data_IF_235897541190
#
_entry.id   IF_235897541190
#
_cell.length_a   1.000
_cell.length_b   1.000
_cell.length_c   1.000
_cell.angle_alpha   90.00
_cell.angle_beta   90.00
_cell.angle_gamma   90.00
#
_symmetry.space_group_name_H-M   'P 1'
#
loop_
_entity.id
_entity.type
_entity.pdbx_description
1 polymer ?
#
# COMPACT_ATOMS: atom_id res chain seq x y z
N UNK A 1 -29.16 -3.44 -2.18
CA UNK A 1 -28.36 -4.09 -3.34
C UNK A 1 -27.19 -4.22 -3.65
N UNK A 2 -26.60 -5.57 -3.25
CA UNK A 2 -24.93 -5.37 -3.39
C UNK A 2 -24.79 -5.10 -4.94
N UNK A 3 -23.87 -4.30 -4.99
CA UNK A 3 -23.46 -3.81 -6.58
C UNK A 3 -22.57 -4.98 -6.96
N UNK A 4 -23.13 -5.67 -7.77
CA UNK A 4 -21.99 -6.34 -8.44
C UNK A 4 -20.83 -6.18 -9.13
N UNK A 5 -19.79 -6.35 -8.33
CA UNK A 5 -18.25 -5.53 -9.02
C UNK A 5 -18.24 -6.36 -10.17
N UNK A 6 -18.09 -5.36 -11.12
CA UNK A 6 -17.64 -6.42 -12.93
C UNK A 6 -16.27 -6.25 -13.19
N UNK A 7 -15.50 -7.12 -12.92
CA UNK A 7 -14.14 -7.00 -13.66
C UNK A 7 -14.12 -7.69 -14.69
N UNK A 8 -12.92 -7.54 -15.86
CA UNK A 8 -13.02 -8.32 -16.55
C UNK A 8 -11.62 -7.60 -17.38
N UNK A 9 -10.57 -8.70 -17.38
CA UNK A 9 -9.15 -8.78 -17.87
C UNK A 9 -9.25 -9.54 -19.11
N UNK A 10 -8.03 -8.58 -19.88
CA UNK A 10 -7.86 -8.38 -21.09
C UNK A 10 -6.08 -8.88 -20.66
N UNK A 11 -5.73 -9.80 -21.48
CA UNK A 11 -4.17 -10.55 -21.79
C UNK A 11 -3.68 -10.02 -23.20
N UNK A 12 -4.51 -9.77 -23.95
CA UNK A 12 -4.45 -9.80 -25.71
C UNK A 12 -4.80 -8.43 -26.06
N UNK A 13 -4.43 -7.93 -27.07
CA UNK A 13 -5.14 -6.75 -27.88
C UNK A 13 -5.47 -5.16 -26.86
N UNK A 14 -4.43 -5.64 -26.09
CA UNK A 14 -5.07 -4.56 -24.76
C UNK A 14 -4.77 -2.68 -25.33
N UNK A 15 -4.09 -2.47 -26.16
CA UNK A 15 -4.28 -1.44 -26.73
C UNK A 15 -5.46 -0.86 -27.63
N UNK A 16 -5.63 -1.46 -28.38
CA UNK A 16 -6.88 -1.34 -29.11
C UNK A 16 -8.14 -1.26 -28.00
N UNK A 17 -8.59 -2.15 -27.62
CA UNK A 17 -9.31 -2.09 -25.96
C UNK A 17 -9.03 -0.71 -25.21
N UNK A 18 -7.84 0.03 -24.76
CA UNK A 18 -7.66 0.99 -23.99
C UNK A 18 -8.50 2.21 -25.00
N UNK A 19 -7.92 2.12 -26.48
CA UNK A 19 -8.17 3.59 -27.31
C UNK A 19 -9.51 3.28 -27.85
N UNK A 20 -10.23 2.22 -27.76
CA UNK A 20 -11.61 1.86 -27.61
C UNK A 20 -12.63 3.06 -26.43
N UNK A 21 -11.96 2.65 -25.02
CA UNK A 21 -12.62 3.20 -24.23
C UNK A 21 -12.51 4.74 -23.68
N UNK A 22 -11.02 4.94 -24.44
CA UNK A 22 -10.83 6.61 -24.36
C UNK A 22 -11.63 7.18 -25.19
N UNK A 23 -12.04 6.72 -26.42
CA UNK A 23 -12.96 7.44 -27.78
C UNK A 23 -14.48 7.05 -26.77
N UNK A 24 -14.71 6.47 -26.27
CA UNK A 24 -16.03 6.35 -25.85
C UNK A 24 -16.21 7.42 -24.24
N UNK A 25 -15.23 7.94 -23.78
CA UNK A 25 -14.96 8.89 -22.69
C UNK A 25 -16.21 9.64 -22.68
N UNK A 26 -16.52 10.46 -21.57
CA UNK A 26 -17.78 11.48 -21.78
C UNK A 26 -17.66 12.89 -20.93
N UNK A 27 -17.27 12.11 -19.41
CA UNK A 27 -16.93 13.10 -18.57
C UNK A 27 -15.46 14.03 -18.14
N UNK A 28 -14.66 12.22 -17.49
CA UNK A 28 -13.10 12.26 -17.70
C UNK A 28 -12.42 11.36 -17.84
N UNK A 29 -10.53 11.99 -18.04
CA UNK A 29 -10.28 10.80 -18.32
C UNK A 29 -8.81 10.93 -17.55
N UNK A 30 -8.73 9.99 -16.24
CA UNK A 30 -7.16 10.41 -15.16
C UNK A 30 -6.36 9.45 -15.64
N UNK A 31 -4.85 9.79 -15.56
CA UNK A 31 -4.05 8.48 -16.18
C UNK A 31 -2.85 8.83 -15.34
N UNK A 32 -2.61 7.93 -14.86
CA UNK A 32 -1.01 7.85 -13.98
C UNK A 32 -0.12 6.41 -14.47
N UNK A 33 0.98 6.82 -14.96
CA UNK A 33 1.36 5.65 -16.10
C UNK A 33 3.10 6.17 -16.04
N UNK A 34 3.62 5.19 -15.72
CA UNK A 34 5.00 4.93 -15.99
C UNK A 34 5.80 5.52 -17.05
N UNK A 35 5.01 4.57 -17.99
CA UNK A 35 5.81 5.12 -19.46
C UNK A 35 4.52 4.83 -20.53
N UNK A 36 4.87 5.74 -21.13
CA UNK A 36 3.29 6.37 -22.11
C UNK A 36 3.96 6.80 -23.48
N UNK A 37 4.60 6.32 -24.15
CA UNK A 37 4.91 6.29 -25.22
C UNK A 37 4.29 5.93 -26.81
N UNK A 38 3.16 5.33 -26.74
CA UNK A 38 2.43 5.16 -27.80
C UNK A 38 1.79 6.45 -28.38
N UNK A 39 1.99 6.24 -29.09
CA UNK A 39 1.05 7.33 -30.59
C UNK A 39 0.44 6.79 -31.20
N UNK A 40 -0.51 5.71 -30.73
CA UNK A 40 -1.86 5.22 -30.67
C UNK A 40 -2.63 6.04 -29.84
N UNK A 41 -2.42 5.77 -28.96
CA UNK A 41 -2.89 5.79 -27.44
C UNK A 41 -2.88 7.37 -27.54
N UNK A 42 -1.80 8.15 -27.57
CA UNK A 42 -1.90 9.63 -27.56
C UNK A 42 -2.81 10.16 -28.51
N UNK A 43 -2.45 9.85 -29.75
CA UNK A 43 -3.33 10.26 -30.78
C UNK A 43 -4.64 10.15 -30.03
N UNK A 44 -5.62 8.66 -29.45
CA UNK A 44 -6.57 8.55 -29.32
C UNK A 44 -7.03 9.74 -28.30
N UNK A 45 -6.23 10.23 -27.18
CA UNK A 45 -6.57 11.35 -26.13
C UNK A 45 -6.87 12.51 -27.05
N UNK A 46 -5.93 12.80 -27.58
CA UNK A 46 -6.28 14.23 -28.24
C UNK A 46 -7.27 14.09 -29.10
N UNK A 47 -7.85 13.23 -29.99
CA UNK A 47 -8.80 13.03 -30.55
C UNK A 47 -10.15 13.20 -30.02
N UNK A 48 -10.26 12.16 -28.73
CA UNK A 48 -11.32 11.95 -27.94
C UNK A 48 -11.49 14.04 -27.31
N UNK A 49 -10.53 14.61 -26.97
CA UNK A 49 -10.64 16.05 -26.86
C UNK A 49 -11.25 17.05 -27.67
N UNK A 50 -10.91 16.78 -28.52
CA UNK A 50 -11.35 17.06 -29.68
C UNK A 50 -12.71 17.12 -30.18
N UNK A 51 -13.06 15.80 -29.85
CA UNK A 51 -14.52 15.93 -30.20
C UNK A 51 -15.65 16.01 -29.19
N UNK A 52 -14.37 16.05 -27.84
CA UNK A 52 -15.46 17.08 -26.67
C UNK A 52 -15.03 17.80 -25.94
N UNK A 53 -14.90 18.93 -26.42
CA UNK A 53 -13.92 20.20 -25.56
C UNK A 53 -14.33 19.74 -23.98
N UNK A 54 -15.66 19.89 -23.33
CA UNK A 54 -15.46 19.40 -22.05
C UNK A 54 -15.18 17.94 -21.49
N UNK A 55 -14.88 17.32 -22.33
CA UNK A 55 -13.61 15.95 -21.76
C UNK A 55 -12.56 16.76 -20.78
N UNK A 56 -12.74 16.44 -19.06
CA UNK A 56 -11.31 16.42 -18.78
C UNK A 56 -10.32 15.28 -19.05
N UNK A 57 -9.17 15.82 -19.20
CA UNK A 57 -8.35 14.60 -19.23
C UNK A 57 -7.01 15.53 -18.96
N UNK A 58 -6.47 14.53 -17.76
CA UNK A 58 -5.63 14.78 -16.94
C UNK A 58 -4.22 13.86 -16.72
N UNK A 59 -3.42 13.69 -16.77
CA UNK A 59 -2.45 12.72 -17.07
C UNK A 59 -1.18 12.83 -15.83
N UNK A 60 -0.55 11.98 -15.24
CA UNK A 60 0.93 12.16 -14.64
C UNK A 60 1.73 10.89 -15.28
N UNK A 61 3.00 11.36 -15.53
CA UNK A 61 3.90 10.50 -16.28
C UNK A 61 5.19 10.91 -14.94
N UNK A 62 5.81 9.51 -15.56
CA UNK A 62 7.02 9.29 -14.57
C UNK A 62 8.15 10.44 -15.34
N UNK A 63 8.65 10.94 -14.41
CA UNK A 63 10.09 11.78 -14.63
C UNK A 63 11.57 11.00 -15.75
N UNK A 64 11.35 10.28 -16.80
CA UNK A 64 12.43 9.62 -17.11
C UNK A 64 13.04 9.87 -18.35
N UNK A 65 14.00 9.55 -18.77
CA UNK A 65 14.75 10.24 -20.21
C UNK A 65 13.63 9.52 -21.43
N UNK A 66 12.90 8.29 -21.23
CA UNK A 66 12.30 7.48 -22.35
C UNK A 66 10.75 8.49 -22.10
N UNK A 67 10.60 8.56 -21.21
CA UNK A 67 9.01 9.98 -21.12
C UNK A 67 9.45 11.14 -21.83
N UNK A 68 10.47 12.02 -21.55
CA UNK A 68 11.30 13.29 -22.25
C UNK A 68 11.50 12.82 -23.65
N UNK A 69 11.72 11.66 -23.81
CA UNK A 69 12.13 11.37 -25.58
C UNK A 69 11.11 11.34 -26.53
N UNK A 70 10.31 10.44 -25.67
CA UNK A 70 9.00 9.96 -26.27
C UNK A 70 7.22 11.17 -26.00
N UNK A 71 7.11 11.32 -25.10
CA UNK A 71 5.84 12.24 -24.49
C UNK A 71 6.13 13.30 -24.43
N UNK A 72 6.71 14.14 -24.19
CA UNK A 72 7.05 15.36 -24.21
C UNK A 72 6.76 16.07 -25.48
N UNK A 73 7.32 15.20 -26.62
CA UNK A 73 7.41 15.77 -28.10
C UNK A 73 6.44 16.12 -28.61
N UNK A 74 4.85 15.95 -27.60
CA UNK A 74 3.27 16.16 -28.06
C UNK A 74 3.04 16.69 -26.77
N UNK A 75 3.41 17.27 -25.46
CA UNK A 75 3.00 17.82 -24.63
C UNK A 75 2.22 19.02 -24.63
N UNK A 76 3.28 19.63 -25.69
CA UNK A 76 2.48 20.82 -25.96
C UNK A 76 1.12 21.11 -26.92
N UNK A 77 1.63 20.25 -27.75
CA UNK A 77 0.12 19.93 -28.16
C UNK A 77 -0.98 19.90 -27.18
N UNK A 78 -1.12 18.85 -26.59
CA UNK A 78 -1.77 18.45 -25.26
C UNK A 78 -2.33 19.86 -24.65
N UNK A 79 -1.55 20.26 -24.44
CA UNK A 79 -1.59 21.53 -23.38
C UNK A 79 -2.34 22.81 -24.02
N UNK A 80 -2.05 22.81 -25.58
CA UNK A 80 -3.09 23.98 -26.36
C UNK A 80 -4.71 23.16 -26.74
N UNK A 81 -5.13 22.21 -26.36
CA UNK A 81 -6.10 21.82 -26.87
C UNK A 81 -6.65 21.46 -25.29
N UNK A 82 -6.27 21.76 -23.54
CA UNK A 82 -7.10 21.45 -22.71
C UNK A 82 -7.00 20.70 -22.02
N UNK A 83 -5.49 19.37 -22.57
CA UNK A 83 -5.14 18.28 -21.87
C UNK A 83 -4.23 18.88 -20.93
N UNK A 84 -4.39 18.66 -19.37
CA UNK A 84 -3.73 18.82 -18.33
C UNK A 84 -2.60 18.13 -18.21
N UNK A 85 -1.08 17.87 -18.17
CA UNK A 85 0.04 17.03 -17.51
C UNK A 85 0.31 17.56 -16.69
N UNK A 86 0.21 16.88 -15.19
CA UNK A 86 0.51 17.37 -14.31
C UNK A 86 1.64 16.97 -13.51
N UNK A 87 2.41 17.07 -12.78
CA UNK A 87 3.68 16.50 -12.14
C UNK A 87 3.40 15.78 -11.34
N UNK A 88 3.88 14.71 -10.98
CA UNK A 88 4.10 14.07 -9.87
C UNK A 88 4.92 15.08 -8.54
N UNK A 89 4.25 15.05 -7.14
CA UNK A 89 4.59 15.71 -6.46
C UNK A 89 6.09 14.88 -5.38
N UNK A 90 6.05 13.57 -5.81
CA UNK A 90 7.17 12.71 -5.01
C UNK A 90 8.43 12.46 -6.14
N UNK A 91 9.91 12.92 -6.01
CA UNK A 91 11.14 12.27 -6.37
C UNK A 91 10.91 10.90 -6.79
N UNK A 92 10.52 9.56 -6.58
CA UNK A 92 10.66 8.45 -6.45
C UNK A 92 9.86 8.19 -8.09
N UNK A 93 10.58 6.96 -8.64
CA UNK A 93 9.92 6.31 -9.64
C UNK A 93 8.36 6.20 -9.47
N UNK A 94 7.40 6.24 -10.30
CA UNK A 94 6.19 6.29 -10.56
C UNK A 94 6.08 5.49 -11.59
N UNK A 95 6.07 4.21 -10.20
CA UNK A 95 5.87 2.98 -11.47
C UNK A 95 4.15 2.41 -11.48
N UNK A 96 3.16 2.88 -11.21
CA UNK A 96 1.98 2.97 -11.13
C UNK A 96 1.84 3.08 -12.62
N UNK A 97 0.55 2.41 -12.80
CA UNK A 97 -0.48 1.68 -14.43
C UNK A 97 -1.32 1.95 -14.28
N UNK A 98 -2.86 3.26 -14.28
CA UNK A 98 -4.04 2.98 -14.32
C UNK A 98 -4.23 4.18 -15.13
N UNK A 99 -5.60 4.20 -15.54
CA UNK A 99 -6.33 5.32 -16.47
C UNK A 99 -8.03 4.76 -15.66
N UNK A 100 -8.65 6.03 -15.11
CA UNK A 100 -9.68 6.35 -14.95
C UNK A 100 -10.72 6.87 -15.71
N UNK A 101 -11.77 6.19 -16.63
CA UNK A 101 -12.56 6.91 -16.53
C UNK A 101 -13.99 7.43 -16.56
N UNK A 102 -14.51 8.12 -16.37
CA UNK A 102 -15.56 8.98 -16.06
C UNK A 102 -16.56 8.55 -14.63
N UNK A 103 -15.14 8.53 -14.10
CA UNK A 103 -15.38 7.67 -12.04
C UNK A 103 -15.68 6.51 -12.35
N UNK A 104 -16.73 5.80 -13.63
CA UNK A 104 -17.23 4.58 -13.54
C UNK A 104 -16.28 3.21 -13.66
N UNK A 105 -15.35 3.68 -14.17
CA UNK A 105 -14.45 2.59 -14.96
C UNK A 105 -12.90 2.52 -14.50
N UNK A 106 -12.25 2.28 -14.00
CA UNK A 106 -10.54 1.83 -13.70
C UNK A 106 -9.95 0.71 -14.57
N UNK A 107 -9.26 1.21 -15.13
CA UNK A 107 -8.28 0.02 -15.95
C UNK A 107 -6.82 0.37 -15.68
N UNK A 108 -6.56 -0.96 -14.83
CA UNK A 108 -5.04 -1.42 -14.23
C UNK A 108 -4.60 -2.46 -14.54
N UNK A 109 -3.14 -2.60 -14.30
CA UNK A 109 -2.09 -3.63 -15.04
C UNK A 109 -1.31 -3.60 -15.08
N UNK A 110 -0.23 -4.89 -15.51
CA UNK A 110 1.10 -4.36 -16.14
C UNK A 110 1.82 -3.62 -17.12
N UNK A 111 0.28 -3.32 -17.69
CA UNK A 111 0.51 -3.05 -19.34
C UNK A 111 0.94 -0.89 -19.27
N UNK A 112 1.91 -1.02 -19.86
CA UNK A 112 2.49 0.11 -19.87
C UNK A 112 1.56 0.91 -21.05
N UNK A 113 1.41 1.79 -21.38
CA UNK A 113 0.80 2.73 -22.53
C UNK A 113 1.83 2.91 -23.45
N UNK A 114 3.36 2.02 -23.70
CA UNK A 114 4.40 1.83 -24.65
C UNK A 114 4.39 1.41 -25.74
N UNK A 115 5.00 1.68 -26.98
CA UNK A 115 5.32 0.92 -28.30
C UNK A 115 5.83 -0.35 -28.01
N UNK A 116 6.62 -1.01 -26.78
CA UNK A 116 6.94 -2.42 -26.28
C UNK A 116 6.29 -2.76 -25.70
N UNK A 117 5.03 -2.29 -24.99
CA UNK A 117 4.15 -3.27 -24.45
C UNK A 117 3.24 -4.10 -25.04
N UNK A 118 3.35 -4.21 -26.25
CA UNK A 118 2.99 -4.90 -27.44
C UNK A 118 2.97 -6.21 -27.31
N UNK A 119 4.04 -6.44 -27.18
CA UNK A 119 5.30 -7.91 -27.59
C UNK A 119 5.60 -8.59 -26.17
N UNK A 120 5.13 -7.90 -25.20
CA UNK A 120 5.04 -8.31 -23.64
C UNK A 120 3.76 -8.99 -23.31
N UNK A 121 4.17 -9.79 -22.60
CA UNK A 121 3.20 -10.69 -21.65
C UNK A 121 2.57 -10.15 -20.61
N UNK A 122 1.60 -8.92 -20.87
CA UNK A 122 0.87 -7.91 -20.17
C UNK A 122 -0.40 -8.43 -19.70
N UNK A 123 -1.12 -7.18 -18.83
CA UNK A 123 -2.33 -7.67 -18.68
C UNK A 123 -3.14 -6.06 -18.52
N UNK A 124 -4.56 -5.58 -18.58
CA UNK A 124 -5.25 -4.96 -17.82
C UNK A 124 -6.59 -5.71 -17.41
N UNK A 125 -7.18 -5.39 -16.74
CA UNK A 125 -8.26 -5.22 -15.88
C UNK A 125 -9.16 -3.91 -15.98
N UNK A 126 -10.23 -4.13 -16.72
CA UNK A 126 -11.44 -3.47 -16.30
C UNK A 126 -12.29 -3.16 -15.10
N UNK A 127 -12.14 -2.82 -14.15
CA UNK A 127 -13.28 -2.87 -12.91
C UNK A 127 -14.58 -1.42 -13.02
N UNK A 128 -15.29 -2.19 -13.04
CA UNK A 128 -16.58 -1.13 -12.41
C UNK A 128 -17.03 -1.37 -10.97
N UNK A 129 -16.26 -0.47 -10.02
CA UNK A 129 -16.76 -0.54 -8.69
C UNK A 129 -16.44 1.32 -8.23
N UNK A 130 -17.64 1.76 -7.43
CA UNK A 130 -17.57 2.88 -7.25
C UNK A 130 -16.76 3.18 -6.22
N UNK A 131 -16.27 1.90 -4.81
CA UNK A 131 -15.76 2.31 -4.12
C UNK A 131 -13.92 2.25 -4.51
N UNK A 132 -13.88 0.93 -5.49
CA UNK A 132 -12.63 1.33 -5.68
C UNK A 132 -12.12 1.96 -6.85
N UNK A 133 -12.82 2.89 -7.93
CA UNK A 133 -12.52 4.23 -9.18
C UNK A 133 -12.71 5.36 -7.80
N UNK A 134 -13.21 5.53 -6.46
CA UNK A 134 -13.46 6.79 -5.92
C UNK A 134 -11.71 6.53 -4.91
N UNK A 135 -11.44 5.25 -4.77
CA UNK A 135 -10.14 5.18 -4.39
C UNK A 135 -8.88 5.34 -5.10
N UNK A 136 -9.08 4.92 -6.35
CA UNK A 136 -7.98 5.87 -7.54
C UNK A 136 -8.17 7.16 -7.94
N UNK A 137 -9.09 7.80 -8.15
CA UNK A 137 -9.14 8.84 -8.00
C UNK A 137 -8.43 9.60 -6.54
N UNK A 138 -8.89 9.41 -5.79
CA UNK A 138 -8.19 9.86 -4.68
C UNK A 138 -6.36 9.58 -4.71
N UNK A 139 -6.09 8.47 -5.07
CA UNK A 139 -4.66 8.01 -5.25
C UNK A 139 -4.00 9.44 -6.35
N UNK A 140 -4.62 9.36 -7.35
CA UNK A 140 -4.55 10.38 -8.83
C UNK A 140 -4.37 11.71 -8.00
N UNK A 141 -4.95 12.18 -6.92
CA UNK A 141 -4.85 13.56 -6.41
C UNK A 141 -3.43 13.81 -5.61
N UNK A 142 -3.44 12.51 -4.64
CA UNK A 142 -2.44 12.25 -4.06
C UNK A 142 -0.90 11.94 -4.49
N UNK A 143 -0.64 11.79 -5.69
CA UNK A 143 0.07 11.71 -6.51
C UNK A 143 0.69 13.14 -7.03
N UNK A 144 -0.79 14.19 -7.58
CA UNK A 144 -0.61 15.27 -8.51
C UNK A 144 -0.75 16.38 -7.60
N UNK A 145 -1.61 16.41 -6.69
CA UNK A 145 -1.78 18.06 -5.47
C UNK A 145 -0.69 18.33 -4.31
N UNK A 146 0.17 18.73 -4.03
CA UNK A 146 0.87 19.02 -3.42
C UNK A 146 -0.04 19.40 -1.76
N UNK A 147 -1.10 19.78 -1.80
CA UNK A 147 -1.48 20.17 -0.76
C UNK A 147 -2.58 19.34 -0.40
N UNK A 148 -3.28 17.89 -1.01
CA UNK A 148 -3.98 16.82 -0.86
C UNK A 148 -3.51 16.20 -0.09
N UNK A 149 -4.22 16.24 1.30
CA UNK A 149 -4.33 14.82 2.26
C UNK A 149 -5.58 14.44 2.40
N UNK A 150 -5.13 12.65 2.28
CA UNK A 150 -6.54 11.86 1.94
C UNK A 150 -7.13 12.02 3.32
N UNK A 151 -8.25 11.52 3.30
CA UNK A 151 -9.31 11.56 4.67
C UNK A 151 -8.53 9.92 5.47
N UNK A 152 -8.25 9.11 5.13
CA UNK A 152 -7.57 8.32 5.65
C UNK A 152 -5.92 8.33 6.10
N UNK A 153 -5.30 10.03 5.57
CA UNK A 153 -4.27 10.02 6.10
C UNK A 153 -4.36 10.82 7.47
N UNK A 154 -5.51 11.64 6.82
CA UNK A 154 -5.95 12.26 8.27
C UNK A 154 -6.32 12.14 9.42
N UNK A 155 -7.26 10.51 9.73
CA UNK A 155 -7.01 9.62 10.72
C UNK A 155 -5.83 9.34 11.11
N UNK A 156 -4.40 9.43 10.75
CA UNK A 156 -3.17 8.95 11.15
C UNK A 156 -2.96 10.49 11.79
N UNK A 157 -3.20 11.69 11.57
CA UNK A 157 -2.55 12.52 12.23
C UNK A 157 -4.02 13.01 13.34
N UNK A 158 -5.12 12.41 13.32
CA UNK A 158 -6.47 12.38 14.09
C UNK A 158 -5.99 11.51 15.46
N UNK A 159 -5.44 10.09 15.55
CA UNK A 159 -4.73 8.97 16.17
C UNK A 159 -3.37 9.07 16.28
N UNK A 160 -2.53 9.66 16.83
CA UNK A 160 -0.72 10.04 16.83
C UNK A 160 -0.45 8.79 17.51
N UNK A 161 -0.77 8.18 18.26
CA UNK A 161 -0.22 6.54 18.71
C UNK A 161 -0.69 5.42 18.15
N UNK A 162 -2.02 5.17 17.18
CA UNK A 162 -1.44 4.20 16.55
C UNK A 162 -1.48 4.10 15.66
N UNK A 163 -1.28 5.89 14.61
CA UNK A 163 -0.15 6.23 13.40
C UNK A 163 1.18 5.77 13.92
N UNK A 164 2.01 6.19 14.86
CA UNK A 164 3.37 5.95 15.60
C UNK A 164 3.50 4.39 15.25
N UNK A 165 2.31 3.49 15.84
CA UNK A 165 2.51 1.82 16.20
C UNK A 165 2.52 1.61 14.29
N UNK A 166 1.51 1.85 14.03
CA UNK A 166 1.79 1.63 12.13
C UNK A 166 2.57 1.83 11.84
N UNK A 167 3.44 3.24 11.45
CA UNK A 167 4.44 3.47 10.33
C UNK A 167 5.75 2.76 11.11
N UNK A 168 6.04 2.85 12.76
CA UNK A 168 6.90 1.83 13.16
C UNK A 168 6.74 0.21 12.08
N UNK A 169 6.09 -0.09 12.40
CA UNK A 169 5.56 -1.28 11.78
C UNK A 169 5.75 -1.68 10.30
N UNK A 170 5.44 -0.76 9.45
CA UNK A 170 5.45 -1.09 7.66
C UNK A 170 5.75 0.00 7.63
N UNK A 171 5.96 1.07 7.83
CA UNK A 171 6.84 2.04 6.62
C UNK A 171 8.65 1.96 6.24
N UNK A 172 8.73 1.42 5.04
CA UNK A 172 10.00 0.68 4.61
C UNK A 172 10.55 2.38 4.70
N UNK A 173 11.46 2.37 5.60
CA UNK A 173 12.41 3.72 5.88
C UNK A 173 13.68 3.08 5.21
N UNK A 174 14.45 4.53 4.92
CA UNK A 174 16.02 4.59 4.43
C UNK A 174 16.66 4.68 5.60
N UNK A 175 17.51 4.12 5.12
CA UNK A 175 19.08 4.29 6.27
C UNK A 175 18.71 6.02 6.81
N UNK A 176 18.70 7.14 6.12
CA UNK A 176 18.54 8.43 6.31
C UNK A 176 17.23 8.81 7.12
N UNK A 177 16.06 8.26 7.02
CA UNK A 177 15.18 8.30 7.32
C UNK A 177 14.97 7.58 8.63
N UNK A 178 15.47 6.36 8.81
CA UNK A 178 15.71 5.91 10.07
C UNK A 178 16.34 6.67 11.21
N UNK A 179 17.51 7.26 11.00
CA UNK A 179 18.02 7.94 11.48
C UNK A 179 17.98 9.41 12.13
N UNK A 180 16.66 9.86 10.82
CA UNK A 180 16.10 10.92 11.09
C UNK A 180 15.21 10.93 12.45
N UNK A 181 14.58 9.40 12.44
CA UNK A 181 13.27 9.33 13.23
C UNK A 181 13.60 8.56 14.25
N UNK A 182 15.18 8.77 14.66
CA UNK A 182 15.16 7.22 15.33
C UNK A 182 14.79 7.74 16.61
N UNK A 183 14.34 8.45 17.36
CA UNK A 183 14.19 9.00 18.30
C UNK A 183 12.48 9.24 18.81
N UNK A 184 11.73 8.70 17.95
CA UNK A 184 10.23 8.25 17.65
C UNK A 184 10.11 6.96 17.01
N UNK A 185 11.00 6.37 16.66
CA UNK A 185 10.78 4.75 16.19
C UNK A 185 10.28 3.86 17.42
N UNK A 186 9.14 3.09 17.76
CA UNK A 186 8.32 1.98 18.54
C UNK A 186 9.24 0.98 18.29
N UNK A 187 10.21 0.22 19.47
CA UNK A 187 10.87 -1.00 19.02
C UNK A 187 9.54 -1.94 18.84
N UNK A 188 8.51 -1.75 19.72
CA UNK A 188 7.66 -3.17 19.46
C UNK A 188 8.24 -4.35 20.83
N UNK A 189 7.05 -5.39 20.91
CA UNK A 189 7.60 -6.38 22.10
C UNK A 189 6.98 -7.57 21.08
N UNK A 190 7.81 -9.31 21.41
CA UNK A 190 6.96 -9.91 21.34
C UNK A 190 7.70 -11.61 22.19
N UNK A 191 6.71 -11.95 22.78
CA UNK A 191 7.26 -12.86 23.70
C UNK A 191 6.20 -13.80 24.17
N UNK A 192 6.55 -14.95 24.70
CA UNK A 192 5.65 -16.05 25.42
C UNK A 192 5.37 -16.21 26.55
N UNK A 193 4.32 -16.44 27.35
CA UNK A 193 4.41 -16.62 28.76
C UNK A 193 3.13 -17.32 28.97
N UNK A 194 3.18 -17.93 30.18
CA UNK A 194 2.32 -18.99 30.52
C UNK A 194 1.38 -18.32 31.20
N UNK A 195 0.02 -18.65 30.68
CA UNK A 195 -1.47 -18.06 31.59
C UNK A 195 -1.96 -18.97 32.67
N UNK A 196 -0.80 -19.98 33.00
CA UNK A 196 -1.65 -21.32 34.13
C UNK A 196 -2.16 -22.67 33.37
N UNK A 197 -2.27 -22.42 32.10
CA UNK A 197 -2.81 -23.63 31.44
C UNK A 197 -1.91 -23.81 30.15
N UNK A 198 -1.56 -23.05 29.08
CA UNK A 198 -0.50 -23.29 28.46
C UNK A 198 -0.02 -21.98 28.08
N UNK A 199 0.73 -22.21 27.14
CA UNK A 199 2.20 -20.62 26.70
C UNK A 199 1.07 -19.73 25.76
N UNK A 200 0.71 -18.06 26.13
CA UNK A 200 0.42 -17.70 25.01
C UNK A 200 1.06 -16.80 24.92
N UNK A 201 1.08 -16.26 23.58
CA UNK A 201 2.04 -15.17 22.45
C UNK A 201 1.20 -13.62 23.09
N UNK A 202 2.48 -12.71 23.38
CA UNK A 202 2.38 -11.67 23.79
C UNK A 202 2.94 -10.91 23.14
N UNK A 203 2.52 -9.28 22.16
CA UNK A 203 2.76 -9.01 20.99
C UNK A 203 2.41 -7.44 21.14
N UNK A 204 3.39 -6.59 20.86
CA UNK A 204 2.97 -5.05 20.53
C UNK A 204 3.94 -4.48 19.16
N UNK A 205 2.83 -3.80 18.22
CA UNK A 205 3.15 -3.76 16.92
C UNK A 205 4.41 -2.67 16.99
N UNK A 206 5.66 -2.32 16.23
CA UNK A 206 6.96 -1.88 16.44
C UNK A 206 7.68 -2.24 15.23
N UNK A 207 9.07 -1.48 15.49
CA UNK A 207 10.09 -2.20 14.37
C UNK A 207 10.37 -3.29 14.44
N UNK A 208 10.38 -4.04 14.89
CA UNK A 208 10.65 -5.55 15.35
C UNK A 208 9.73 -5.97 14.35
N UNK A 209 9.06 -5.79 13.77
CA UNK A 209 7.86 -6.28 12.44
C UNK A 209 8.21 -6.00 11.32
N UNK A 210 8.99 -4.48 11.10
CA UNK A 210 9.46 -4.02 10.16
C UNK A 210 10.75 -4.98 9.44
N UNK A 211 10.78 -5.45 8.26
CA UNK A 211 11.74 -5.49 7.80
C UNK A 211 13.24 -4.70 7.48
N UNK A 212 13.10 -3.63 7.46
CA UNK A 212 14.38 -3.05 8.27
C UNK A 212 14.63 -2.92 8.95
N UNK A 213 14.78 -3.62 10.22
CA UNK A 213 14.57 -3.95 11.38
C UNK A 213 16.18 -4.10 12.05
N UNK A 214 16.91 -4.61 10.81
CA UNK A 214 18.53 -5.13 10.62
C UNK A 214 19.21 -3.09 10.93
N UNK A 215 18.47 -2.40 10.55
CA UNK A 215 19.04 -0.79 10.65
C UNK A 215 19.31 -0.82 12.09
N UNK A 216 18.85 -1.37 13.30
CA UNK A 216 19.37 -0.78 14.24
C UNK A 216 19.80 -2.30 15.04
N UNK A 217 21.11 -2.46 15.21
CA UNK A 217 22.46 -3.03 15.44
C UNK A 217 21.89 -3.22 16.94
N UNK A 218 21.03 -2.20 18.13
CA UNK A 218 21.28 -2.39 19.38
C UNK A 218 19.95 -3.75 19.42
N UNK A 219 18.72 -3.60 18.57
CA UNK A 219 17.51 -4.73 18.51
C UNK A 219 18.40 -6.32 18.88
N UNK A 220 18.21 -6.66 19.48
CA UNK A 220 18.38 -8.23 19.95
C UNK A 220 16.96 -8.85 19.88
N UNK A 221 17.55 -10.21 19.14
CA UNK A 221 16.24 -11.23 18.78
C UNK A 221 16.07 -11.84 20.37
N UNK A 222 14.65 -11.66 20.90
CA UNK A 222 14.27 -12.18 21.85
C UNK A 222 13.73 -13.51 21.62
N UNK A 223 12.79 -13.88 22.26
CA UNK A 223 12.61 -15.26 22.02
C UNK A 223 12.54 -15.90 20.26
N UNK A 224 12.33 -14.74 19.28
CA UNK A 224 11.84 -14.90 17.99
C UNK A 224 12.75 -14.24 17.59
N UNK A 225 12.73 -14.96 15.95
CA UNK A 225 13.79 -14.24 15.10
C UNK A 225 13.43 -12.84 14.78
N UNK A 226 14.21 -11.89 14.55
CA UNK A 226 13.66 -10.64 13.90
C UNK A 226 14.12 -10.58 12.45
N UNK A 227 13.37 -9.85 11.73
CA UNK A 227 12.46 -9.59 11.83
C UNK A 227 10.93 -10.37 12.38
N UNK A 228 10.38 -9.73 13.10
CA UNK A 228 9.21 -10.91 13.57
C UNK A 228 8.28 -11.09 12.41
N UNK A 229 7.60 -12.05 12.44
CA UNK A 229 6.95 -12.82 10.91
C UNK A 229 5.64 -12.56 11.25
N UNK A 230 4.47 -12.27 10.90
CA UNK A 230 3.36 -11.74 11.28
C UNK A 230 2.51 -13.37 11.40
N UNK A 231 3.01 -14.47 9.87
CA UNK A 231 2.88 -15.58 9.85
C UNK A 231 2.92 -16.21 11.48
N UNK A 232 3.78 -15.90 12.46
CA UNK A 232 4.30 -16.27 13.40
C UNK A 232 3.31 -15.91 14.10
N UNK A 233 2.22 -15.11 14.60
CA UNK A 233 1.54 -14.72 15.62
C UNK A 233 0.38 -15.06 15.00
N UNK A 234 -0.73 -14.62 13.44
CA UNK A 234 -1.31 -15.59 12.66
C UNK A 234 -1.80 -17.27 13.32
N UNK A 235 -0.31 -18.31 13.36
CA UNK A 235 -0.45 -19.35 13.88
C UNK A 235 -0.50 -19.42 15.11
N UNK A 236 -0.04 -18.95 15.61
CA UNK A 236 -0.09 -18.82 17.57
C UNK A 236 -1.52 -18.76 17.93
N UNK A 237 -2.43 -17.63 17.39
CA UNK A 237 -3.87 -17.26 17.82
C UNK A 237 -5.29 -18.19 17.21
N UNK A 238 -4.62 -19.18 16.45
CA UNK A 238 -5.39 -20.51 15.93
C UNK A 238 -6.94 -20.00 15.62
N UNK A 239 -6.54 -19.55 14.63
CA UNK A 239 -7.49 -19.70 13.08
C UNK A 239 -7.12 -19.16 12.04
N UNK A 240 -7.05 -19.70 10.62
CA UNK A 240 -7.49 -19.50 9.11
C UNK A 240 -7.02 -18.42 8.70
N UNK A 241 -6.05 -18.20 7.64
CA UNK A 241 -6.59 -17.94 6.28
C UNK A 241 -5.49 -18.61 5.30
N UNK A 242 -6.24 -19.63 4.52
CA UNK A 242 -5.73 -20.37 3.32
C UNK A 242 -6.23 -19.45 2.13
N UNK A 243 -4.86 -18.18 2.18
CA UNK A 243 -4.50 -17.67 0.90
C UNK A 243 -2.89 -17.50 0.72
N UNK A 244 -2.58 -18.72 0.77
CA UNK A 244 -0.65 -18.57 0.10
C UNK A 244 -0.32 -18.47 -1.11
N UNK A 245 -1.00 -17.80 -1.63
CA UNK A 245 -0.77 -17.55 -3.08
C UNK A 245 -0.09 -16.43 -3.30
N UNK A 246 -0.60 -15.26 -2.42
CA UNK A 246 -0.31 -14.20 -3.03
C UNK A 246 0.62 -13.42 -1.88
N UNK A 247 0.40 -13.87 -0.59
CA UNK A 247 1.14 -13.47 0.62
C UNK A 247 3.03 -13.63 0.31
N UNK A 248 3.32 -14.48 -0.58
CA UNK A 248 5.48 -14.23 -0.89
C UNK A 248 5.37 -13.04 -1.71
N UNK A 249 4.79 -12.41 -2.10
CA UNK A 249 4.78 -10.94 -3.33
C UNK A 249 4.49 -10.14 -2.74
N UNK A 250 4.03 -9.87 -1.02
CA UNK A 250 3.10 -8.32 -0.27
C UNK A 250 4.41 -7.47 0.26
N UNK A 251 5.46 -7.88 0.14
CA UNK A 251 6.49 -7.19 1.50
C UNK A 251 6.85 -5.52 0.96
N UNK A 252 6.90 -5.07 -0.30
CA UNK A 252 7.44 -3.84 -0.72
C UNK A 252 6.11 -3.06 -1.68
N UNK A 253 5.92 -1.89 -0.85
CA UNK A 253 4.72 -1.29 -1.94
C UNK A 253 4.87 -1.45 -3.04
N UNK A 254 6.21 -1.12 -3.89
CA UNK A 254 6.37 -1.36 -5.19
C UNK A 254 5.35 -2.70 -5.87
N UNK A 255 5.86 -4.05 -5.24
CA UNK A 255 5.33 -5.05 -5.87
C UNK A 255 3.44 -5.08 -5.71
N UNK A 256 2.72 -4.19 -5.58
CA UNK A 256 1.56 -4.00 -6.10
C UNK A 256 0.95 -3.86 -7.68
N UNK A 257 2.42 -3.55 -8.02
CA UNK A 257 2.39 -3.29 -9.68
C UNK A 257 3.15 -4.99 -10.12
N UNK A 258 3.94 -5.80 -9.69
CA UNK A 258 4.59 -7.41 -9.71
C UNK A 258 3.28 -7.98 -9.59
N UNK A 259 2.40 -7.76 -8.66
CA UNK A 259 0.72 -8.44 -8.19
C UNK A 259 0.04 -8.73 -9.50
N UNK A 260 0.30 -7.37 -10.67
CA UNK A 260 -0.40 -7.16 -11.88
C UNK A 260 0.36 -8.05 -12.65
N UNK A 261 1.86 -8.02 -12.86
CA UNK A 261 2.82 -8.46 -13.71
C UNK A 261 2.86 -10.55 -13.21
N UNK A 262 2.48 -10.57 -12.20
CA UNK A 262 1.90 -12.35 -12.10
C UNK A 262 0.62 -13.01 -11.56
N UNK A 263 0.06 -11.99 -11.90
CA UNK A 263 -1.29 -12.45 -12.17
C UNK A 263 -1.21 -13.16 -13.78
N UNK A 264 -0.62 -14.56 -14.24
CA UNK A 264 -0.69 -15.57 -15.16
C UNK A 264 -2.15 -16.08 -15.37
N UNK A 265 -2.26 -16.24 -16.25
CA UNK A 265 -3.37 -16.13 -17.16
C UNK A 265 -4.54 -17.17 -16.61
N UNK A 266 -5.60 -16.65 -15.55
CA UNK A 266 -5.99 -17.28 -14.61
C UNK A 266 -7.06 -16.35 -13.94
N UNK A 267 -8.34 -16.49 -14.67
CA UNK A 267 -9.23 -15.35 -14.19
C UNK A 267 -9.65 -15.54 -12.51
N UNK A 268 -9.53 -16.93 -11.86
CA UNK A 268 -9.95 -17.54 -10.68
C UNK A 268 -8.63 -16.39 -9.84
N UNK A 269 -7.59 -16.13 -10.29
CA UNK A 269 -6.30 -15.41 -9.36
C UNK A 269 -6.66 -14.03 -9.77
N UNK A 270 -6.91 -13.52 -10.83
CA UNK A 270 -7.70 -12.01 -11.15
C UNK A 270 -8.47 -11.68 -9.93
N UNK A 271 -9.76 -12.76 -10.06
CA UNK A 271 -11.25 -12.44 -9.38
C UNK A 271 -10.92 -12.38 -7.95
N UNK A 272 -10.30 -13.49 -7.05
CA UNK A 272 -9.45 -13.46 -5.89
C UNK A 272 -8.97 -12.41 -5.46
N UNK A 273 -7.91 -11.63 -6.17
CA UNK A 273 -6.93 -10.77 -5.66
C UNK A 273 -7.82 -9.54 -5.90
N UNK A 274 -8.72 -9.16 -6.94
CA UNK A 274 -9.73 -7.87 -6.87
C UNK A 274 -10.56 -8.20 -5.69
N UNK A 275 -10.91 -9.18 -5.63
CA UNK A 275 -11.88 -9.24 -4.42
C UNK A 275 -11.51 -9.30 -3.30
N UNK A 276 -10.44 -9.81 -2.48
CA UNK A 276 -9.28 -9.06 -1.78
C UNK A 276 -9.28 -8.08 -1.95
N UNK A 277 -9.34 -7.42 -2.75
CA UNK A 277 -8.69 -5.84 -2.15
C UNK A 277 -9.37 -5.05 -2.19
N UNK A 278 -11.10 -5.38 -2.64
CA UNK A 278 -12.03 -4.80 -2.62
C UNK A 278 -12.58 -5.11 -1.05
N UNK A 279 -12.19 -6.25 -0.26
CA UNK A 279 -12.89 -6.44 1.27
C UNK A 279 -12.23 -6.07 2.30
N UNK A 280 -10.62 -5.54 1.84
CA UNK A 280 -9.75 -4.72 2.39
C UNK A 280 -9.29 -3.40 2.52
N UNK A 281 -10.28 -2.69 1.48
CA UNK A 281 -10.62 -1.49 1.02
C UNK A 281 -11.74 -0.87 1.89
N UNK A 282 -11.10 0.16 3.07
CA UNK A 282 -12.48 0.46 3.85
C UNK A 282 -12.37 2.12 3.90
N UNK A 283 -13.57 2.46 4.04
CA UNK A 283 -13.62 3.99 3.90
C UNK A 283 -13.57 4.61 5.29
N UNK A 284 -13.50 6.05 5.29
CA UNK A 284 -12.95 6.55 6.10
C UNK A 284 -13.64 6.25 7.85
N UNK A 285 -15.66 6.19 7.59
CA UNK A 285 -15.77 5.63 8.79
C UNK A 285 -15.46 4.51 9.16
N UNK A 286 -15.32 3.10 8.54
CA UNK A 286 -15.12 2.21 9.06
C UNK A 286 -13.80 1.94 9.26
N UNK A 287 -12.51 2.49 8.84
CA UNK A 287 -11.44 2.83 9.39
C UNK A 287 -11.12 3.41 10.75
N UNK A 288 -11.88 4.66 10.62
CA UNK A 288 -12.00 5.14 12.01
C UNK A 288 -12.72 4.43 13.42
N UNK A 289 -13.61 3.87 12.72
CA UNK A 289 -14.45 2.63 13.95
C UNK A 289 -13.75 1.49 14.12
N UNK A 290 -12.59 0.82 12.94
CA UNK A 290 -11.53 -0.24 13.85
C UNK A 290 -10.32 0.45 14.78
N UNK A 291 -9.98 1.33 14.20
CA UNK A 291 -8.89 2.23 14.85
C UNK A 291 -9.60 2.95 16.23
N UNK A 292 -10.90 3.49 16.77
CA UNK A 292 -11.33 3.39 18.19
C UNK A 292 -11.51 2.24 18.92
N UNK A 293 -12.04 1.43 18.03
CA UNK A 293 -12.10 -0.40 18.71
C UNK A 293 -10.61 -0.94 18.52
N UNK A 294 -9.63 -0.19 18.70
CA UNK A 294 -8.12 -0.62 18.92
C UNK A 294 -7.95 -2.20 17.98
N UNK A 295 -8.07 -1.91 16.73
CA UNK A 295 -7.59 -2.68 15.77
C UNK A 295 -6.16 -3.12 15.51
N UNK A 296 -5.95 -4.58 15.58
CA UNK A 296 -5.08 -5.25 15.50
C UNK A 296 -4.19 -5.17 14.40
N UNK A 297 -3.10 -3.95 14.46
CA UNK A 297 -2.01 -3.89 13.35
C UNK A 297 -1.32 -5.23 12.86
N UNK A 298 -0.95 -6.08 13.10
CA UNK A 298 -0.20 -7.12 12.94
C UNK A 298 -1.49 -8.19 12.02
N UNK A 299 -2.33 -8.39 12.54
CA UNK A 299 -3.33 -9.32 12.04
C UNK A 299 -4.19 -8.90 11.14
N UNK A 300 -4.49 -7.69 11.22
CA UNK A 300 -5.26 -6.65 9.82
C UNK A 300 -4.09 -6.28 8.61
N UNK A 301 -3.60 -7.18 8.14
CA UNK A 301 -2.48 -7.47 7.14
C UNK A 301 -2.56 -6.37 5.95
N UNK A 302 -4.06 -5.81 5.60
CA UNK A 302 -4.04 -5.07 4.57
C UNK A 302 -4.21 -4.16 5.08
N UNK A 303 -4.40 -3.33 6.42
CA UNK A 303 -4.51 -2.30 7.06
C UNK A 303 -3.42 -0.94 6.35
N UNK A 304 -2.46 -0.92 6.21
CA UNK A 304 -1.28 -0.20 5.82
C UNK A 304 -1.34 -0.33 3.92
N UNK A 305 -0.94 -1.36 3.87
CA UNK A 305 -1.08 -1.06 2.37
C UNK A 305 -2.10 -0.59 1.35
N UNK A 306 -3.15 -1.03 1.58
CA UNK A 306 -4.27 -0.45 1.02
C UNK A 306 -5.26 0.57 1.47
N UNK A 307 -5.36 1.54 2.74
CA UNK A 307 -5.78 2.27 3.24
C UNK A 307 -4.82 3.32 3.53
N UNK A 308 -3.54 3.06 3.80
CA UNK A 308 -2.53 4.55 4.23
C UNK A 308 -1.74 4.56 2.96
N UNK A 309 -0.98 3.60 2.94
CA UNK A 309 0.57 3.24 2.12
C UNK A 309 0.50 4.17 0.34
N UNK A 310 -1.00 4.20 0.35
CA UNK A 310 -1.21 4.45 -1.31
C UNK A 310 -1.30 6.02 -1.32
N UNK A 311 -1.81 6.83 -0.11
CA UNK A 311 -1.95 8.30 0.41
C UNK A 311 -0.51 9.18 0.86
N UNK A 312 0.47 8.39 1.32
CA UNK A 312 1.37 8.81 1.91
C UNK A 312 2.83 9.43 1.42
N UNK A 313 3.24 10.61 1.49
CA UNK A 313 4.06 11.17 0.30
C UNK A 313 5.54 11.21 1.68
N UNK A 314 6.74 11.24 1.29
CA UNK A 314 7.64 11.64 1.92
C UNK A 314 7.17 13.47 2.77
N UNK A 315 6.71 14.47 2.70
CA UNK A 315 6.43 14.98 2.89
C UNK A 315 5.32 15.01 4.09
N UNK A 316 3.94 14.12 3.86
CA UNK A 316 3.36 13.68 4.93
C UNK A 316 3.72 12.82 6.00
N UNK A 317 4.75 11.67 5.70
CA UNK A 317 5.74 10.83 6.68
C UNK A 317 6.53 11.78 7.41
N UNK A 318 7.37 13.00 7.35
CA UNK A 318 8.02 14.02 7.78
C UNK A 318 6.83 14.80 8.73
N UNK A 319 5.99 15.19 8.51
CA UNK A 319 4.34 15.59 9.50
C UNK A 319 4.30 15.09 10.33
N UNK A 320 3.96 13.87 10.31
CA UNK A 320 3.51 12.54 11.28
C UNK A 320 4.70 12.31 12.01
N UNK A 321 5.77 12.07 12.24
CA UNK A 321 7.03 11.75 12.65
C UNK A 321 7.15 12.89 13.47
N UNK A 322 7.47 14.28 12.99
CA UNK A 322 7.44 15.72 13.39
C UNK A 322 6.52 15.92 14.81
N UNK A 323 4.96 15.12 14.25
CA UNK A 323 4.41 15.45 15.42
C UNK A 323 4.25 14.22 16.47
N UNK A 324 4.58 12.85 16.24
CA UNK A 324 4.95 11.64 17.31
C UNK A 324 5.49 12.10 18.64
N UNK A 325 5.17 11.73 19.45
CA UNK A 325 5.90 11.63 21.13
C UNK A 325 7.31 11.23 20.73
N UNK A 326 8.22 11.69 20.94
CA UNK A 326 9.66 11.23 21.62
C UNK A 326 9.51 9.92 22.26
N UNK A 327 10.49 8.77 22.11
CA UNK A 327 10.69 7.64 22.60
C UNK A 327 11.96 7.68 23.16
N UNK A 328 12.39 7.56 24.52
CA UNK A 328 13.66 6.86 24.59
C UNK A 328 13.43 5.36 24.59
N UNK A 329 14.02 4.60 23.63
CA UNK A 329 14.12 3.51 23.04
C UNK A 329 14.78 2.56 24.07
N UNK A 330 14.10 2.08 25.38
CA UNK A 330 14.50 1.13 26.54
C UNK A 330 14.73 -0.11 25.73
N UNK A 331 15.89 -0.32 25.27
CA UNK A 331 16.98 -1.97 24.97
C UNK A 331 17.21 -2.59 26.16
N UNK A 332 15.79 -1.77 27.41
CA UNK A 332 16.28 -2.71 28.24
C UNK A 332 14.74 -3.58 28.74
N UNK A 333 14.06 -3.63 27.96
CA UNK A 333 13.04 -4.12 27.99
C UNK A 333 12.78 -5.87 27.92
N UNK A 334 14.76 -5.99 27.47
CA UNK A 334 15.23 -7.57 27.67
C UNK A 334 15.32 -7.76 29.50
N UNK A 335 15.54 -6.85 30.52
CA UNK A 335 15.53 -6.66 31.50
C UNK A 335 14.20 -6.88 32.24
N UNK A 336 12.90 -6.55 31.71
CA UNK A 336 11.77 -6.39 32.29
C UNK A 336 11.11 -7.78 31.79
N UNK A 337 11.29 -8.42 30.50
CA UNK A 337 11.52 -9.48 29.93
C UNK A 337 12.18 -10.73 31.22
N UNK A 338 13.02 -10.65 31.25
CA UNK A 338 14.00 -11.37 32.24
C UNK A 338 13.65 -11.45 33.75
N UNK A 339 13.04 -9.94 34.06
CA UNK A 339 12.72 -9.99 35.15
C UNK A 339 11.06 -10.63 35.64
N UNK A 340 9.95 -10.86 34.73
CA UNK A 340 9.10 -11.54 34.08
C UNK A 340 9.62 -13.10 34.28
N UNK A 341 10.18 -13.39 33.39
CA UNK A 341 10.59 -14.93 33.10
C UNK A 341 11.62 -15.06 34.14
N UNK A 342 12.37 -14.53 35.09
CA UNK A 342 12.45 -14.68 36.57
C UNK A 342 11.86 -15.05 37.87
N UNK A 343 10.26 -14.27 37.68
CA UNK A 343 9.66 -13.98 38.54
C UNK A 343 9.06 -15.26 38.37
N UNK A 344 8.50 -15.68 37.12
CA UNK A 344 8.07 -17.46 36.64
C UNK A 344 8.61 -18.18 37.01
N UNK A 345 10.22 -18.24 37.03
CA UNK A 345 11.30 -19.61 37.15
C UNK A 345 10.86 -19.70 38.63
N UNK A 346 10.86 -18.53 39.85
CA UNK A 346 10.96 -18.04 40.85
C UNK A 346 9.64 -19.03 41.67
N UNK A 347 8.41 -18.52 41.10
CA UNK A 347 6.98 -19.44 41.30
C UNK A 347 7.45 -20.81 41.16
N UNK A 348 8.21 -21.57 40.03
CA UNK A 348 8.05 -23.14 39.68
C UNK A 348 9.23 -23.44 40.72
N UNK A 349 9.91 -23.05 41.03
CA UNK A 349 11.09 -23.11 42.52
C UNK A 349 10.27 -23.08 43.52
N UNK A 350 9.65 -22.19 43.90
CA UNK A 350 9.05 -22.57 45.48
C UNK A 350 7.52 -23.38 45.60
N UNK A 351 6.95 -23.53 44.18
CA UNK A 351 5.99 -24.71 44.11
C UNK A 351 7.09 -26.26 44.17
N UNK A 352 8.09 -26.73 44.06
CA UNK A 352 8.71 -27.91 44.12
C UNK A 352 9.70 -28.10 45.53
N UNK A 353 9.24 -26.90 46.23
CA UNK A 353 9.85 -27.16 47.68
C UNK A 353 8.88 -26.61 48.47
N UNK A 354 7.44 -27.14 48.59
CA UNK A 354 6.35 -27.05 49.81
C UNK A 354 6.49 -28.95 50.28
N UNK A 355 7.01 -29.50 51.26
CA UNK A 355 6.99 -30.96 52.04
C UNK A 355 5.54 -30.86 51.86
N UNK A 356 5.61 -32.41 51.83
CA UNK A 356 5.13 -33.34 52.50
C UNK A 356 5.77 -33.39 53.87
#
# INVERSE_FOLDING_TARGET
>A
MEQKIVIKAHFENIEPVVVKLISEAKISVLIVMAWLTSNVIKRALYRAKLRNSLLQVELVVDDNEINDQYFLDVANDFQAIGILIKKKIDGRFLHRKFMIIDEDLTLLGSYNYSGKAKRNAENVALIRDDRFNSIHKRVFWAITEETYVDENVQLLFDHPEFAQRLLCTYYPFTREQYKLYKDRIINGYCFTHENGLYDEIKYDPGFIFNQRCWMDRKLIAGEFKLPINKELIKNWIGSRNENLLIDGYRDDPEYWDELGEQIERNWDAVDIFFRTLFDTTWTYDVLKSMINNQVDIIIEDRLWPDNFALFLNQKLVNKLFASFPKIENDYSNHEMQLAINRLGKKLKKNKKQSPL
#
